data_IF_063423439376
#
_entry.id   IF_063423439376
#
_cell.length_a   1.000
_cell.length_b   1.000
_cell.length_c   1.000
_cell.angle_alpha   90.00
_cell.angle_beta   90.00
_cell.angle_gamma   90.00
#
_symmetry.space_group_name_H-M   'P 1'
#
loop_
_entity.id
_entity.type
_entity.pdbx_description
1 polymer ?
#
# COMPACT_ATOMS: atom_id res chain seq x y z
N UNK A 1 -17.59 21.06 -10.44
CA UNK A 1 -17.73 20.66 -8.57
C UNK A 1 -17.33 19.12 -8.62
N UNK A 2 -16.09 18.11 -9.37
CA UNK A 2 -15.89 16.91 -9.26
C UNK A 2 -14.99 16.44 -8.65
N UNK A 3 -14.60 16.97 -7.73
CA UNK A 3 -13.20 17.00 -7.09
C UNK A 3 -13.30 15.86 -5.81
N UNK A 4 -15.05 15.94 -5.25
CA UNK A 4 -14.86 15.19 -3.91
C UNK A 4 -15.93 13.71 -4.07
N UNK A 5 -16.29 13.05 -5.24
CA UNK A 5 -16.61 11.39 -5.59
C UNK A 5 -15.36 11.13 -6.01
N UNK A 6 -14.30 11.06 -5.68
CA UNK A 6 -13.30 9.78 -5.56
C UNK A 6 -12.58 9.84 -4.09
N UNK A 7 -13.38 8.88 -3.38
CA UNK A 7 -12.54 8.16 -2.46
C UNK A 7 -11.39 7.94 -3.14
N UNK A 8 -10.25 7.60 -1.73
CA UNK A 8 -9.02 7.25 -1.79
C UNK A 8 -8.88 6.11 -2.65
N UNK A 9 -9.55 4.78 -2.86
CA UNK A 9 -9.67 3.26 -3.38
C UNK A 9 -10.71 3.72 -4.77
N UNK A 10 -10.71 4.74 -4.53
CA UNK A 10 -11.15 5.20 -6.42
C UNK A 10 -10.06 6.09 -6.90
N UNK A 11 -9.33 7.19 -6.40
CA UNK A 11 -7.93 7.56 -6.53
C UNK A 11 -6.93 6.40 -6.79
N UNK A 12 -6.53 5.70 -6.45
CA UNK A 12 -6.07 4.27 -6.46
C UNK A 12 -5.89 3.64 -7.46
N UNK A 13 -7.48 2.75 -8.11
CA UNK A 13 -8.02 2.30 -8.92
C UNK A 13 -7.74 2.76 -10.28
N UNK A 14 -7.88 4.37 -10.28
CA UNK A 14 -7.67 5.09 -11.62
C UNK A 14 -5.90 5.04 -11.82
N UNK A 15 -5.20 5.23 -10.82
CA UNK A 15 -3.48 5.70 -11.05
C UNK A 15 -3.38 4.08 -11.42
N UNK A 16 -3.39 3.18 -10.82
CA UNK A 16 -3.46 1.74 -11.17
C UNK A 16 -3.74 1.34 -12.91
N UNK A 17 -5.17 1.98 -13.08
CA UNK A 17 -5.17 1.20 -14.44
C UNK A 17 -4.87 2.30 -15.52
N UNK A 18 -4.42 3.41 -15.35
CA UNK A 18 -3.25 4.48 -16.38
C UNK A 18 -1.86 3.70 -16.60
N UNK A 19 -1.28 2.78 -15.26
CA UNK A 19 -0.10 2.29 -15.45
C UNK A 19 -0.05 0.89 -15.67
N UNK A 20 -1.61 0.89 -16.66
CA UNK A 20 -1.94 -0.94 -16.94
C UNK A 20 -1.34 -1.86 -15.90
N UNK A 21 -0.97 -1.74 -14.39
CA UNK A 21 -0.80 -2.39 -13.45
C UNK A 21 -1.90 -3.87 -12.96
N UNK A 22 -1.67 -4.94 -13.03
CA UNK A 22 -2.89 -5.55 -12.40
C UNK A 22 -2.82 -5.15 -10.53
N UNK A 23 -3.96 -5.90 -9.95
CA UNK A 23 -4.14 -5.39 -8.88
C UNK A 23 -2.85 -6.22 -8.04
N UNK A 24 -2.79 -7.40 -8.20
CA UNK A 24 -1.41 -8.59 -8.00
C UNK A 24 -0.21 -7.85 -7.89
N UNK A 25 -0.09 -7.19 -9.22
CA UNK A 25 1.06 -5.96 -9.28
C UNK A 25 1.25 -5.53 -8.13
N UNK A 26 0.38 -4.07 -8.31
CA UNK A 26 0.58 -3.51 -7.37
C UNK A 26 0.85 -3.72 -5.69
N UNK A 27 -0.24 -4.98 -5.13
CA UNK A 27 -0.24 -4.98 -3.92
C UNK A 27 1.10 -5.98 -3.58
N UNK A 28 1.85 -7.00 -4.72
CA UNK A 28 3.12 -7.02 -4.49
C UNK A 28 4.46 -5.98 -3.85
N UNK A 29 4.56 -5.18 -4.97
CA UNK A 29 5.23 -3.67 -4.95
C UNK A 29 4.72 -3.25 -3.41
N UNK A 30 3.48 -3.02 -3.09
CA UNK A 30 3.23 -2.31 -2.12
C UNK A 30 3.16 -2.94 -0.86
N UNK A 31 3.66 -4.24 -0.29
CA UNK A 31 3.66 -5.30 0.35
C UNK A 31 2.39 -5.82 0.98
N UNK A 32 0.67 -5.56 0.32
CA UNK A 32 0.37 -5.82 0.74
C UNK A 32 -0.60 -7.18 0.28
N UNK A 33 -1.76 -7.87 1.16
CA UNK A 33 -2.52 -8.50 0.78
C UNK A 33 -3.26 -8.27 -0.71
N UNK A 34 -3.34 -8.95 -2.02
CA UNK A 34 -4.11 -8.29 -2.79
C UNK A 34 -6.05 -8.32 -2.88
N UNK A 35 -6.37 -9.43 -1.48
CA UNK A 35 -7.27 -9.03 -0.87
C UNK A 35 -7.80 -7.56 -0.14
N UNK A 36 -6.69 -7.59 0.86
CA UNK A 36 -6.73 -5.81 1.29
C UNK A 36 -6.61 -5.08 0.66
N UNK A 37 -5.88 -5.07 -0.65
CA UNK A 37 -6.37 -4.04 -2.19
C UNK A 37 -7.48 -3.86 -2.46
N UNK A 38 -7.68 -4.67 -2.68
CA UNK A 38 -9.04 -4.99 -3.34
C UNK A 38 -9.99 -4.50 -2.72
N UNK A 39 -10.15 -4.41 -1.00
CA UNK A 39 -10.80 -3.89 -0.36
C UNK A 39 -11.40 -2.27 -0.41
N UNK A 40 -9.76 -1.93 -0.40
CA UNK A 40 -9.26 -0.37 -0.32
C UNK A 40 -9.58 0.15 -1.27
N UNK A 41 -9.74 -0.28 -2.48
CA UNK A 41 -10.10 0.07 -3.86
C UNK A 41 -11.12 0.42 -3.98
N UNK A 42 -12.41 -0.58 -2.97
CA UNK A 42 -13.65 -0.60 -2.79
C UNK A 42 -14.55 0.49 -1.68
N UNK A 43 -13.62 0.86 -1.58
CA UNK A 43 -13.37 1.41 0.53
C UNK A 43 -14.22 1.03 0.95
N UNK A 44 -14.30 -0.21 1.30
CA UNK A 44 -14.45 -0.91 2.37
C UNK A 44 -13.93 -1.50 3.46
N UNK A 45 -12.67 -0.83 3.36
CA UNK A 45 -11.72 -1.13 4.79
C UNK A 45 -11.02 0.38 4.34
N UNK A 46 -10.35 0.93 6.01
CA UNK A 46 -9.29 2.00 5.70
C UNK A 46 -7.71 1.43 5.41
N UNK A 47 -6.86 1.97 4.99
CA UNK A 47 -5.38 1.89 5.21
C UNK A 47 -4.63 2.63 5.94
N UNK A 48 -3.73 2.02 6.34
CA UNK A 48 -2.89 3.46 7.09
C UNK A 48 -2.24 4.24 6.13
N UNK A 49 -1.52 5.09 6.78
CA UNK A 49 -0.56 6.11 6.22
C UNK A 49 0.27 5.67 5.43
N UNK A 50 1.24 4.70 5.98
CA UNK A 50 2.13 4.13 5.83
C UNK A 50 1.83 3.12 4.97
N UNK A 51 1.36 2.31 4.57
CA UNK A 51 0.60 1.17 3.90
C UNK A 51 0.17 2.40 2.64
N UNK A 52 -0.24 3.53 2.24
CA UNK A 52 -0.57 4.43 1.72
C UNK A 52 0.21 4.81 0.55
N UNK A 53 1.68 5.30 1.34
CA UNK A 53 2.80 5.29 1.01
C UNK A 53 3.62 4.40 0.21
N UNK A 54 3.29 2.93 0.71
CA UNK A 54 3.77 1.84 -0.37
C UNK A 54 3.06 1.69 -1.43
N UNK A 55 1.70 1.99 -1.28
CA UNK A 55 1.02 1.97 -2.79
C UNK A 55 1.23 3.17 -3.66
N UNK A 56 1.16 4.20 -2.81
CA UNK A 56 2.12 5.41 -3.89
C UNK A 56 3.14 5.14 -4.64
N UNK A 57 4.03 4.58 -3.80
CA UNK A 57 5.29 4.23 -4.25
C UNK A 57 5.24 3.25 -5.26
N UNK A 58 4.85 2.25 -5.66
CA UNK A 58 4.00 1.29 -6.30
C UNK A 58 3.51 1.73 -7.53
N UNK A 59 2.35 2.78 -6.93
CA UNK A 59 2.03 3.14 -8.31
C UNK A 59 2.93 4.71 -9.06
N UNK A 60 4.36 5.06 -8.83
CA UNK A 60 5.07 5.71 -9.04
C UNK A 60 4.17 7.62 -8.75
N UNK A 61 3.49 7.52 -8.45
CA UNK A 61 2.68 8.54 -7.85
C UNK A 61 3.14 9.19 -6.56
N UNK A 62 3.37 10.37 -5.91
CA UNK A 62 3.31 11.30 -4.82
C UNK A 62 2.41 11.20 -4.15
N UNK A 63 2.19 11.29 -3.00
CA UNK A 63 1.52 10.64 -1.68
C UNK A 63 0.20 11.33 -1.94
N UNK A 64 0.06 12.96 -2.32
CA UNK A 64 -0.52 13.84 -2.47
C UNK A 64 -1.29 13.88 -3.74
N UNK A 65 -0.97 12.88 -4.50
CA UNK A 65 -2.36 12.05 -5.75
C UNK A 65 -2.91 11.45 -5.22
N UNK A 66 -2.85 10.82 -3.58
CA UNK A 66 -3.80 9.75 -3.35
C UNK A 66 -4.60 10.65 -2.27
N UNK A 67 -3.68 11.21 -1.18
CA UNK A 67 -4.62 12.81 0.08
C UNK A 67 -3.92 13.46 -0.22
N UNK A 68 -4.98 14.79 0.32
CA UNK A 68 -4.75 15.82 0.26
C UNK A 68 -4.52 16.11 1.60
N UNK A 69 -2.88 16.77 1.73
CA UNK A 69 -2.34 17.45 3.33
C UNK A 69 -1.82 18.32 3.16
N UNK A 70 -2.29 18.86 4.74
CA UNK A 70 -1.99 20.16 5.20
C UNK A 70 -0.52 20.66 4.63
N UNK A 71 0.03 21.04 4.45
CA UNK A 71 1.61 22.02 4.51
C UNK A 71 1.45 22.81 5.36
N UNK A 72 3.01 22.46 5.80
CA UNK A 72 2.75 22.93 7.51
C UNK A 72 4.66 23.62 7.15
N UNK A 73 4.33 25.17 6.31
CA UNK A 73 5.95 26.03 6.01
C UNK A 73 6.48 26.26 7.13
N UNK A 74 5.92 26.61 8.31
CA UNK A 74 6.52 27.49 9.28
C UNK A 74 7.69 25.88 10.21
N UNK A 75 8.16 26.58 10.92
CA UNK A 75 8.70 25.77 11.98
C UNK A 75 8.30 25.22 13.39
N UNK A 76 7.75 26.07 13.55
CA UNK A 76 6.68 26.13 15.00
C UNK A 76 5.19 25.48 14.71
N UNK A 77 4.72 24.62 15.06
CA UNK A 77 3.40 24.07 15.07
C UNK A 77 2.59 24.16 16.41
N UNK A 78 1.32 24.65 16.42
CA UNK A 78 0.33 24.69 17.81
C UNK A 78 -1.06 24.38 17.73
N UNK A 79 -0.98 23.44 19.34
CA UNK A 79 -1.98 23.01 19.35
C UNK A 79 -3.21 24.47 19.06
N UNK A 80 -4.36 23.17 18.67
CA UNK A 80 -5.47 23.85 17.95
C UNK A 80 -5.51 24.57 16.43
N UNK A 81 -4.06 25.18 16.02
CA UNK A 81 -4.09 25.60 14.66
C UNK A 81 -3.99 24.75 13.69
N UNK A 82 -3.57 23.47 13.60
CA UNK A 82 -2.96 22.42 12.71
C UNK A 82 -4.20 22.14 12.26
N UNK A 83 -4.25 21.70 11.05
CA UNK A 83 -5.42 21.17 10.15
C UNK A 83 -5.16 19.71 9.88
N UNK A 84 -6.50 19.27 10.44
CA UNK A 84 -6.58 17.58 10.84
C UNK A 84 -6.98 16.87 9.40
N UNK A 85 -6.36 16.03 9.24
CA UNK A 85 -6.52 15.29 7.99
C UNK A 85 -6.87 14.00 8.34
N UNK A 86 -7.32 12.44 7.81
CA UNK A 86 -7.68 11.90 8.12
C UNK A 86 -7.76 11.03 5.96
N UNK A 87 -7.44 9.68 6.47
CA UNK A 87 -7.38 8.75 5.44
C UNK A 87 -8.83 8.24 5.30
N UNK A 88 -9.75 8.59 4.95
CA UNK A 88 -11.17 7.98 5.23
C UNK A 88 -11.44 6.64 4.04
N UNK A 89 -12.11 5.87 4.81
CA UNK A 89 -12.79 5.42 6.11
C UNK A 89 -11.95 4.89 7.50
N UNK A 90 -10.68 5.58 7.51
CA UNK A 90 -10.38 5.06 8.90
C UNK A 90 -10.66 5.96 9.93
N UNK A 91 -11.05 5.52 11.13
CA UNK A 91 -11.14 6.07 12.24
C UNK A 91 -9.91 6.63 12.67
N UNK A 92 -9.21 7.06 12.24
CA UNK A 92 -7.39 8.06 12.26
C UNK A 92 -7.60 8.89 11.91
N UNK A 93 -7.44 10.07 12.48
CA UNK A 93 -7.03 11.36 11.98
C UNK A 93 -5.44 12.14 12.61
N UNK A 94 -4.72 12.45 11.82
CA UNK A 94 -3.77 13.19 11.83
C UNK A 94 -3.50 14.41 11.81
N UNK A 95 -2.35 14.70 12.82
CA UNK A 95 -2.05 16.44 12.46
C UNK A 95 -0.31 16.50 12.46
N UNK A 96 -0.24 17.44 11.33
CA UNK A 96 1.10 17.54 11.17
C UNK A 96 2.00 17.92 12.36
N UNK A 97 2.70 17.64 12.48
CA UNK A 97 3.97 18.61 13.66
C UNK A 97 4.95 19.14 13.44
N UNK A 98 5.47 18.34 11.87
CA UNK A 98 7.06 18.56 11.57
C UNK A 98 7.01 19.92 9.97
N UNK A 99 7.93 20.09 9.94
CA UNK A 99 7.79 21.03 8.60
C UNK A 99 9.03 20.45 7.41
N UNK A 100 9.11 20.41 6.56
CA UNK A 100 10.12 20.20 5.30
C UNK A 100 11.13 20.73 5.09
N UNK A 101 12.19 20.16 4.90
CA UNK A 101 13.22 21.32 4.19
C UNK A 101 14.32 20.45 3.64
N UNK A 102 15.30 20.87 2.98
CA UNK A 102 16.31 20.16 2.40
C UNK A 102 17.22 19.42 3.37
N UNK A 103 17.06 18.14 3.06
CA UNK A 103 17.96 17.22 4.09
C UNK A 103 16.83 16.50 5.55
N UNK A 104 15.98 17.22 5.88
CA UNK A 104 15.07 16.98 6.81
C UNK A 104 14.75 15.34 6.41
N UNK A 105 14.89 14.49 7.47
CA UNK A 105 14.23 13.62 7.42
C UNK A 105 13.13 12.59 8.29
N UNK A 106 13.38 13.64 9.07
CA UNK A 106 11.99 13.61 10.16
C UNK A 106 10.66 13.85 9.28
N UNK A 107 9.60 13.06 10.18
CA UNK A 107 8.77 13.69 9.96
C UNK A 107 7.77 12.92 10.96
N UNK A 108 7.19 14.03 11.25
CA UNK A 108 6.43 14.23 12.52
C UNK A 108 4.86 14.28 12.56
N UNK A 109 4.08 13.77 13.31
CA UNK A 109 2.31 13.23 12.81
C UNK A 109 1.79 13.38 14.69
N UNK A 110 1.07 13.93 15.05
CA UNK A 110 -0.30 13.97 16.04
C UNK A 110 -0.99 12.85 15.60
N UNK A 111 -1.27 11.89 15.81
CA UNK A 111 -2.10 10.43 15.32
C UNK A 111 -3.75 10.53 16.20
N UNK A 112 -4.62 10.24 16.28
CA UNK A 112 -5.49 10.34 17.18
C UNK A 112 -6.41 8.73 16.26
N UNK A 113 -6.68 7.96 16.86
CA UNK A 113 -7.14 6.41 16.77
C UNK A 113 -8.64 6.54 17.74
N UNK A 114 -9.38 6.22 16.79
CA UNK A 114 -10.38 6.07 17.76
C UNK A 114 -10.71 4.49 18.05
N UNK A 115 -11.84 4.10 19.38
CA UNK A 115 -12.27 2.85 19.66
C UNK A 115 -12.22 2.19 18.70
N UNK A 116 -11.30 1.00 19.03
CA UNK A 116 -12.28 -0.16 18.23
C UNK A 116 -11.10 0.02 16.99
N UNK A 117 -10.13 0.99 16.45
CA UNK A 117 -8.93 0.96 15.43
C UNK A 117 -8.19 -0.02 15.75
N UNK A 118 -7.79 -0.47 14.20
CA UNK A 118 -6.88 -1.80 14.38
C UNK A 118 -6.46 -1.50 12.66
N UNK A 119 -5.18 -0.84 12.78
CA UNK A 119 -4.19 -0.99 11.47
C UNK A 119 -4.43 -2.65 10.93
N UNK A 120 -4.21 -2.73 9.95
CA UNK A 120 -3.66 -3.47 9.08
C UNK A 120 -2.00 -3.79 9.81
N UNK A 121 -1.18 -5.07 9.18
CA UNK A 121 0.15 -5.17 9.20
C UNK A 121 1.07 -4.55 8.56
N UNK A 122 1.64 -3.70 8.53
CA UNK A 122 2.97 -3.04 7.67
C UNK A 122 4.15 -2.99 7.60
N UNK A 123 4.64 -3.06 7.19
CA UNK A 123 6.45 -2.58 6.94
C UNK A 123 6.92 -1.73 5.67
N UNK A 124 7.69 -0.69 6.44
CA UNK A 124 8.47 0.36 5.46
C UNK A 124 9.87 0.71 5.79
N UNK A 125 10.82 1.03 4.98
CA UNK A 125 12.21 1.36 5.51
C UNK A 125 12.02 2.40 6.15
N UNK A 126 13.20 2.47 6.90
CA UNK A 126 13.09 3.53 8.25
C UNK A 126 13.26 2.97 9.31
N UNK A 127 12.79 3.85 10.41
CA UNK A 127 12.60 4.08 11.79
C UNK A 127 11.29 5.22 12.29
N UNK A 128 10.97 4.03 13.58
CA UNK A 128 9.05 4.56 13.66
C UNK A 128 9.39 5.09 14.92
N UNK A 129 9.54 6.11 15.74
CA UNK A 129 9.29 6.68 17.11
C UNK A 129 7.99 6.92 17.21
N UNK A 130 7.45 6.10 18.60
CA UNK A 130 5.85 6.52 18.96
C UNK A 130 5.81 6.75 20.66
N UNK A 131 4.99 7.92 20.50
CA UNK A 131 5.01 8.58 21.97
C UNK A 131 3.64 8.52 22.67
N UNK A 132 3.08 8.14 23.28
CA UNK A 132 1.77 7.90 24.02
C UNK A 132 1.33 9.24 24.46
N UNK A 133 0.31 10.12 24.32
CA UNK A 133 0.16 11.08 24.99
C UNK A 133 -1.39 10.84 25.87
N UNK A 134 -1.86 10.17 25.20
CA UNK A 134 -3.40 9.79 25.92
C UNK A 134 -4.12 8.95 25.22
N UNK A 135 -4.81 7.73 26.51
CA UNK A 135 -5.51 6.38 25.89
C UNK A 135 -4.58 4.97 26.15
N UNK A 136 -4.89 4.03 25.62
CA UNK A 136 -3.85 2.61 25.53
C UNK A 136 -3.95 2.81 23.87
N UNK A 137 -3.02 1.60 23.77
CA UNK A 137 -2.25 0.79 22.41
C UNK A 137 -1.41 -0.23 22.42
N UNK A 138 -1.76 -1.22 21.62
CA UNK A 138 -0.74 -2.29 21.83
C UNK A 138 -0.47 -2.23 20.24
N UNK A 139 1.34 -1.87 20.32
CA UNK A 139 2.11 -2.01 19.11
C UNK A 139 2.27 -4.02 19.11
N UNK A 140 2.09 -4.22 17.99
CA UNK A 140 2.66 -5.98 17.85
C UNK A 140 3.87 -5.54 16.74
N UNK A 141 4.81 -5.52 17.38
CA UNK A 141 6.30 -5.83 16.29
C UNK A 141 7.37 -7.27 16.18
N UNK A 142 6.99 -7.53 14.95
CA UNK A 142 7.07 -9.09 14.24
C UNK A 142 6.40 -9.89 15.12
N UNK A 143 6.76 -10.87 16.10
CA UNK A 143 5.96 -11.54 17.13
C UNK A 143 5.46 -11.31 18.37
N UNK A 144 6.21 -10.01 19.04
CA UNK A 144 6.20 -9.59 19.99
C UNK A 144 5.30 -8.45 20.47
N UNK A 145 3.80 -8.49 21.10
CA UNK A 145 3.47 -7.23 21.35
C UNK A 145 4.05 -6.24 22.61
N UNK A 146 3.81 -5.05 22.24
CA UNK A 146 4.10 -4.14 23.47
C UNK A 146 2.99 -3.22 23.57
N UNK A 147 2.33 -3.68 25.08
CA UNK A 147 1.45 -2.45 25.26
C UNK A 147 1.70 -1.32 25.96
N UNK A 148 1.06 -0.19 24.95
CA UNK A 148 1.48 1.30 25.68
C UNK A 148 0.70 2.20 26.98
N UNK A 149 0.61 2.66 27.52
CA UNK A 149 -0.33 3.91 27.88
C UNK A 149 0.33 5.16 27.88
N UNK A 150 -0.09 6.29 28.65
CA UNK A 150 0.35 7.57 28.52
C UNK A 150 1.62 7.94 29.62
N UNK A 151 2.39 8.51 28.51
CA UNK A 151 3.85 8.73 29.06
C UNK A 151 4.95 7.21 28.34
N UNK A 152 4.49 6.62 28.06
CA UNK A 152 5.44 5.64 27.07
C UNK A 152 5.51 5.43 25.92
N UNK A 153 6.73 5.02 25.51
CA UNK A 153 7.24 5.07 23.94
C UNK A 153 7.31 4.25 23.28
N UNK A 154 7.42 3.90 22.22
CA UNK A 154 8.33 2.60 21.18
C UNK A 154 8.93 3.08 20.22
N UNK A 155 10.51 2.76 20.14
CA UNK A 155 11.17 2.94 19.29
C UNK A 155 12.08 1.65 18.16
N UNK A 156 11.01 1.26 17.10
CA UNK A 156 11.87 0.00 16.92
C UNK A 156 12.10 0.59 15.22
N UNK A 157 12.76 -0.71 14.54
CA UNK A 157 12.89 -1.02 12.66
C UNK A 157 11.84 -1.18 12.23
N UNK A 158 11.48 0.11 11.40
CA UNK A 158 10.07 -0.46 10.64
C UNK A 158 10.25 -1.22 9.47
N UNK A 159 10.87 -1.72 9.13
CA UNK A 159 11.62 -3.19 8.14
C UNK A 159 10.69 -4.00 8.90
N UNK A 160 10.44 -4.44 10.35
CA UNK A 160 10.29 -5.42 11.23
C UNK A 160 8.41 -5.45 10.83
N UNK A 161 7.63 -6.48 10.42
CA UNK A 161 6.27 -6.03 10.35
C UNK A 161 5.96 -5.96 11.62
N UNK A 162 4.41 -4.47 11.36
CA UNK A 162 4.42 -3.86 12.50
C UNK A 162 2.78 -3.73 12.34
N UNK A 163 1.91 -3.45 13.22
CA UNK A 163 0.67 -2.84 13.31
C UNK A 163 0.69 -2.35 15.03
N UNK A 164 -0.60 -1.65 14.88
CA UNK A 164 -1.37 -1.21 16.10
C UNK A 164 -2.71 -1.49 16.54
N UNK A 165 -3.15 -1.56 17.68
CA UNK A 165 -4.37 -1.75 17.85
C UNK A 165 -4.69 -0.55 19.49
N UNK A 166 -5.99 0.42 18.93
CA UNK A 166 -6.35 0.79 20.32
C UNK A 166 -7.14 -0.07 20.97
N UNK A 167 -6.66 -0.53 21.87
CA UNK A 167 -7.01 -1.84 22.63
C UNK A 167 -7.79 -1.27 24.10
N UNK A 168 -7.89 0.49 24.28
CA UNK A 168 -9.02 1.34 25.39
C UNK A 168 -10.13 1.02 24.78
N UNK A 169 -10.69 1.80 25.63
CA UNK A 169 -12.14 2.11 25.50
C UNK A 169 -12.93 3.65 24.82
N UNK A 170 -11.67 4.14 24.87
CA UNK A 170 -11.68 5.73 24.11
C UNK A 170 -10.95 6.34 22.91
N UNK A 171 -10.76 7.17 22.24
CA UNK A 171 -9.53 7.50 21.67
C UNK A 171 -8.25 7.82 22.06
N UNK A 172 -7.48 6.74 21.49
CA UNK A 172 -5.72 7.23 21.69
C UNK A 172 -5.09 8.54 21.09
N UNK A 173 -4.51 9.29 21.75
CA UNK A 173 -3.79 10.38 21.16
C UNK A 173 -2.15 9.60 21.37
N UNK A 174 -1.30 9.91 20.44
CA UNK A 174 0.08 9.95 20.00
C UNK A 174 0.79 10.55 19.23
N UNK A 175 2.22 10.69 19.40
CA UNK A 175 2.86 11.70 18.55
C UNK A 175 3.59 9.76 17.66
N UNK A 176 3.87 10.35 16.53
CA UNK A 176 4.76 9.19 15.52
C UNK A 176 5.28 10.03 14.62
N UNK A 177 6.78 9.97 15.05
CA UNK A 177 8.19 10.48 14.46
C UNK A 177 8.82 8.96 13.76
N UNK A 178 8.86 9.61 12.14
CA UNK A 178 9.59 8.32 11.45
C UNK A 178 10.53 8.81 10.43
N UNK A 179 11.46 8.23 9.56
CA UNK A 179 12.44 8.14 8.45
C UNK A 179 11.28 8.23 7.30
N UNK A 180 10.00 7.39 6.72
CA UNK A 180 9.12 7.72 6.17
C UNK A 180 8.88 8.94 5.53
N UNK A 181 8.87 9.33 4.43
CA UNK A 181 8.32 10.32 3.49
C UNK A 181 7.02 10.48 3.67
N UNK A 182 6.46 11.31 4.54
CA UNK A 182 5.18 11.06 4.67
C UNK A 182 4.42 12.49 3.87
N UNK A 183 5.51 13.40 3.96
CA UNK A 183 4.70 14.93 3.35
C UNK A 183 5.45 14.85 1.82
N UNK A 184 4.68 15.05 0.70
CA UNK A 184 5.00 14.56 -0.83
C UNK A 184 5.64 16.01 -1.00
N UNK A 185 6.20 16.87 0.07
CA UNK A 185 6.37 18.39 -0.29
C UNK A 185 8.28 18.93 -1.13
N UNK A 186 8.52 17.50 -1.13
CA UNK A 186 10.25 17.94 -1.62
C UNK A 186 10.64 16.48 -2.98
N UNK A 187 9.60 15.51 -3.42
CA UNK A 187 9.67 14.94 -4.49
C UNK A 187 9.09 16.00 -5.61
N UNK A 188 10.32 16.04 -6.59
CA UNK A 188 9.48 16.82 -8.10
C UNK A 188 8.48 15.60 -8.50
N UNK A 189 7.70 16.37 -9.15
CA UNK A 189 6.47 15.64 -9.11
C UNK A 189 6.86 14.42 -10.52
N UNK A 190 6.30 13.38 -10.26
CA UNK A 190 6.86 12.21 -11.13
C UNK A 190 5.90 12.52 -12.63
N UNK A 191 6.79 12.80 -13.56
CA UNK A 191 6.04 12.86 -14.95
C UNK A 191 4.63 12.71 -15.34
N UNK A 192 3.68 13.87 -15.53
CA UNK A 192 2.25 12.76 -15.42
C UNK A 192 2.12 12.53 -16.51
N UNK A 193 1.84 11.18 -16.79
CA UNK A 193 1.55 10.56 -18.13
C UNK A 193 0.96 11.47 -18.94
N UNK A 194 1.22 11.95 -20.24
CA UNK A 194 0.82 12.30 -21.35
C UNK A 194 -0.50 11.41 -21.42
N UNK A 195 -1.68 12.29 -21.28
CA UNK A 195 -3.05 11.83 -21.81
C UNK A 195 -3.15 11.46 -23.49
N UNK A 196 -3.06 10.88 -23.54
CA UNK A 196 -3.13 10.65 -24.92
C UNK A 196 -4.59 10.34 -25.24
N UNK A 197 -4.99 11.24 -25.52
CA UNK A 197 -6.85 11.56 -26.23
C UNK A 197 -6.38 11.02 -27.27
N UNK A 198 -6.93 9.82 -27.53
CA UNK A 198 -7.27 9.66 -29.19
C UNK A 198 -8.42 9.94 -29.78
N UNK A 199 -7.92 10.62 -30.86
CA UNK A 199 -9.56 11.09 -31.22
C UNK A 199 -10.60 10.30 -31.58
N UNK A 200 -11.57 10.77 -31.26
CA UNK A 200 -13.08 10.17 -31.63
C UNK A 200 -12.82 10.03 -33.59
N UNK A 201 -12.78 8.65 -33.84
CA UNK A 201 -13.28 8.23 -35.19
C UNK A 201 -15.14 8.77 -35.46
N UNK A 202 -14.73 9.55 -36.24
CA UNK A 202 -15.96 10.01 -36.61
C UNK A 202 -16.32 8.90 -37.90
N UNK A 203 -17.28 7.98 -37.91
CA UNK A 203 -17.71 7.61 -39.15
C UNK A 203 -17.96 8.22 -40.11
N UNK A 204 -17.56 8.57 -41.08
CA UNK A 204 -17.85 8.96 -42.67
C UNK A 204 -18.35 7.70 -43.66
N UNK A 205 -19.73 8.36 -43.73
CA UNK A 205 -20.11 7.05 -44.71
C UNK A 205 -19.78 6.36 -46.07
N UNK A 206 -20.07 5.00 -46.07
CA UNK A 206 -19.72 4.33 -47.47
C UNK A 206 -20.17 5.34 -48.76
N UNK A 207 -19.40 4.94 -50.25
CA UNK A 207 -19.87 5.17 -51.22
C UNK A 207 -19.12 3.69 -52.28
N UNK A 208 -20.02 3.60 -52.92
CA UNK A 208 -19.93 1.66 -53.74
C UNK A 208 -18.63 2.13 -55.12
N UNK A 209 -17.96 0.76 -55.13
CA UNK A 209 -18.04 0.24 -56.65
C UNK A 209 -17.06 -1.21 -56.83
N UNK A 210 -17.77 -2.01 -57.30
CA UNK A 210 -17.29 -3.37 -58.19
C UNK A 210 -16.45 -3.40 -59.25
N UNK A 211 -16.47 -4.81 -59.87
CA UNK A 211 -16.20 -5.74 -59.23
C UNK A 211 -14.47 -6.67 -59.93
N UNK A 212 -13.99 -7.46 -59.45
CA UNK A 212 -12.81 -8.20 -59.93
C UNK A 212 -12.13 -8.92 -60.93
N UNK A 213 -11.15 -9.57 -61.50
CA UNK A 213 -10.82 -10.90 -60.58
C UNK A 213 -9.84 -11.71 -59.82
N UNK A 214 -9.99 -12.34 -59.30
CA UNK A 214 -9.53 -13.77 -59.12
C UNK A 214 -8.11 -14.67 -59.31
N UNK A 215 -6.93 -15.43 -58.41
CA UNK A 215 -6.58 -15.83 -58.62
C UNK A 215 -6.07 -16.60 -57.38
N UNK A 216 -6.19 -17.61 -57.39
CA UNK A 216 -5.85 -18.74 -56.23
C UNK A 216 -5.52 -20.01 -57.31
N UNK A 217 -4.71 -21.09 -56.20
CA UNK A 217 -4.36 -21.47 -55.16
C UNK A 217 -2.58 -22.12 -54.82
N UNK A 218 -2.60 -22.47 -53.65
CA UNK A 218 -1.53 -23.44 -53.68
C UNK A 218 -1.28 -23.60 -52.23
N UNK A 219 -1.44 -25.05 -52.03
CA UNK A 219 -1.56 -25.67 -50.87
C UNK A 219 -0.10 -25.68 -49.99
N UNK A 220 0.42 -25.93 -48.83
CA UNK A 220 0.78 -27.00 -48.18
C UNK A 220 1.08 -26.87 -46.94
N UNK A 221 0.56 -27.59 -45.66
CA UNK A 221 0.68 -28.99 -45.30
C UNK A 221 2.28 -29.42 -44.71
N UNK A 222 2.48 -29.94 -43.28
CA UNK A 222 3.51 -30.76 -43.03
C UNK A 222 3.85 -29.93 -42.07
N UNK A 223 3.05 -30.82 -40.76
CA UNK A 223 3.63 -32.33 -39.90
C UNK A 223 4.47 -32.33 -38.86
N UNK A 224 3.99 -32.40 -38.13
CA UNK A 224 4.38 -32.90 -36.22
C UNK A 224 5.11 -33.78 -36.62
N UNK A 225 5.99 -34.51 -35.69
CA UNK A 225 5.56 -35.64 -34.87
C UNK A 225 6.69 -35.18 -33.21
N UNK A 226 6.06 -35.25 -32.05
CA UNK A 226 6.27 -36.62 -31.10
C UNK A 226 7.15 -37.09 -31.03
N UNK A 227 7.86 -36.92 -29.83
CA UNK A 227 8.94 -38.56 -29.33
C UNK A 227 9.41 -37.96 -28.04
N UNK A 228 8.36 -38.57 -26.91
CA UNK A 228 8.70 -38.79 -25.34
C UNK A 228 8.71 -40.38 -25.44
N UNK A 229 9.37 -40.94 -24.81
CA UNK A 229 9.79 -41.32 -23.16
C UNK A 229 11.03 -42.01 -22.81
N UNK A 230 11.54 -41.94 -21.78
CA UNK A 230 11.92 -43.26 -20.94
C UNK A 230 12.91 -42.84 -19.74
N UNK A 231 13.20 -43.04 -18.68
CA UNK A 231 12.26 -44.31 -17.91
C UNK A 231 13.16 -44.02 -16.68
N UNK A 232 12.68 -44.43 -15.64
CA UNK A 232 12.92 -45.15 -13.93
C UNK A 232 14.71 -44.90 -14.11
N UNK A 233 15.18 -45.18 -12.88
CA UNK A 233 14.47 -46.31 -11.61
C UNK A 233 15.26 -46.01 -10.19
N UNK A 234 14.25 -46.33 -8.76
CA UNK A 234 14.78 -47.38 -8.07
C UNK A 234 15.76 -46.44 -7.02
N UNK A 235 15.26 -45.99 -5.58
CA UNK A 235 15.04 -46.42 -4.55
C UNK A 235 15.78 -46.61 -3.07
N UNK A 236 15.90 -46.59 -2.22
CA UNK A 236 15.48 -47.27 -0.82
C UNK A 236 15.92 -47.01 0.78
N UNK A 237 14.98 -47.13 1.51
CA UNK A 237 14.60 -46.94 2.56
C UNK A 237 15.94 -46.78 3.63
N UNK A 238 15.33 -46.45 4.54
CA UNK A 238 16.20 -46.18 6.12
C UNK A 238 15.26 -45.32 6.99
N UNK A 239 14.88 -46.08 7.60
CA UNK A 239 14.08 -46.19 9.62
C UNK A 239 14.69 -47.37 9.92
N UNK A 240 15.16 -47.71 11.13
CA UNK A 240 14.24 -47.36 12.32
C UNK A 240 14.86 -47.31 13.64
N UNK A 241 14.59 -47.03 14.91
CA UNK A 241 14.58 -47.19 16.50
C UNK A 241 15.14 -46.44 17.01
N UNK A 242 14.44 -45.54 18.25
CA UNK A 242 13.93 -46.06 19.43
C UNK A 242 14.97 -46.24 20.70
N UNK A 243 14.45 -45.56 21.73
CA UNK A 243 15.34 -45.25 23.06
C UNK A 243 15.15 -44.89 23.91
N UNK A 244 13.98 -43.74 24.66
CA UNK A 244 13.48 -44.64 25.87
C UNK A 244 14.63 -44.59 26.84
N UNK A 245 14.29 -43.30 28.01
CA UNK A 245 14.40 -43.61 29.73
C UNK A 245 14.10 -42.37 30.47
N UNK A 246 13.32 -41.69 31.36
CA UNK A 246 12.58 -41.91 32.57
C UNK A 246 13.76 -40.92 33.27
N UNK A 247 12.60 -40.30 34.12
CA UNK A 247 12.77 -39.76 35.31
C UNK A 247 13.53 -39.52 36.33
N UNK A 248 13.00 -38.05 36.77
CA UNK A 248 12.89 -37.86 38.21
C UNK A 248 13.97 -36.98 38.79
N UNK A 249 13.39 -35.67 39.52
CA UNK A 249 13.45 -35.29 40.86
C UNK A 249 11.97 -34.40 40.75
#
# INVERSE_FOLDING_TARGET
MDSDIMHIGGRIRRLRRELNKTLLEVATEANLSVGFLSQVERNLTGISISSLVNVARALRAPLSALIDQPRQDQPDSHQGSRESYSIRPTQQRYERLSTTFTGSQLNAVKVSMMEGYCSEWVAHAGDEFVFVLSGRVRYTVGKQDFPLGPGDSLHFNAHERHRVVNVGNAPVELIAVGTLPLFGDGQPAFPSLPCEQKPLRTRTARKTAAPLPAEEPSAQKTERPKRAPAARAIATSGAPRRGAKKTAR
#
